data_IF_802170683585
#
_entry.id   IF_802170683585
#
_cell.length_a   1.000
_cell.length_b   1.000
_cell.length_c   1.000
_cell.angle_alpha   90.00
_cell.angle_beta   90.00
_cell.angle_gamma   90.00
#
_symmetry.space_group_name_H-M   'P 1'
#
loop_
_entity.id
_entity.type
_entity.pdbx_description
1 polymer ?
#
# COMPACT_ATOMS: atom_id res chain seq x y z
N UNK A 1 6.48 31.29 -15.69
CA UNK A 1 6.65 30.36 -16.30
C UNK A 1 6.69 29.20 -14.74
N UNK A 2 6.10 29.00 -14.18
CA UNK A 2 5.65 28.16 -13.06
C UNK A 2 6.35 26.73 -13.50
N UNK A 3 7.13 26.53 -12.64
CA UNK A 3 7.68 24.70 -12.92
C UNK A 3 7.17 24.26 -12.33
N UNK A 4 5.89 22.81 -13.38
CA UNK A 4 5.01 22.20 -11.94
C UNK A 4 6.05 21.31 -11.33
N UNK A 5 6.14 21.36 -10.09
CA UNK A 5 6.53 20.88 -9.27
C UNK A 5 5.61 18.99 -8.86
N UNK A 6 5.66 18.42 -9.49
CA UNK A 6 4.58 17.21 -9.24
C UNK A 6 5.58 15.94 -8.59
N UNK A 7 5.06 15.29 -7.36
CA UNK A 7 5.56 14.16 -6.54
C UNK A 7 6.13 13.59 -7.77
N UNK A 8 6.81 12.50 -7.37
CA UNK A 8 7.89 11.63 -8.22
C UNK A 8 7.37 10.53 -8.55
N UNK A 9 6.95 9.66 -9.44
CA UNK A 9 6.53 8.65 -9.42
C UNK A 9 7.09 7.54 -10.76
N UNK A 10 7.46 6.56 -10.21
CA UNK A 10 7.52 5.68 -11.15
C UNK A 10 6.39 4.55 -11.67
N UNK A 11 6.56 4.04 -12.80
CA UNK A 11 5.01 3.69 -13.77
C UNK A 11 5.81 1.99 -13.82
N UNK A 12 4.89 1.39 -13.69
CA UNK A 12 5.11 -0.62 -13.40
C UNK A 12 3.32 -0.90 -13.89
N UNK A 13 3.59 -1.65 -15.20
CA UNK A 13 2.19 -2.51 -15.73
C UNK A 13 0.56 -1.07 -15.65
N UNK A 14 1.29 0.37 -15.90
CA UNK A 14 0.59 1.42 -15.65
C UNK A 14 0.19 1.89 -14.21
N UNK A 15 -0.02 1.37 -13.35
CA UNK A 15 0.44 1.96 -12.21
C UNK A 15 1.38 2.94 -12.10
N UNK A 16 1.48 3.85 -10.57
CA UNK A 16 1.80 4.82 -10.15
C UNK A 16 2.55 4.46 -8.61
N UNK A 17 4.01 4.39 -8.79
CA UNK A 17 4.74 3.90 -7.27
C UNK A 17 5.57 5.24 -7.08
N UNK A 18 5.83 5.21 -5.70
CA UNK A 18 6.71 6.24 -5.60
C UNK A 18 8.30 5.60 -5.83
N UNK A 19 9.28 6.83 -5.74
CA UNK A 19 10.45 6.27 -6.94
C UNK A 19 10.95 5.12 -5.46
N UNK A 20 10.91 4.67 -4.52
CA UNK A 20 11.46 3.51 -3.67
C UNK A 20 10.75 2.46 -4.15
N UNK A 21 10.15 2.06 -4.58
CA UNK A 21 9.51 0.67 -5.54
C UNK A 21 10.59 -0.18 -6.32
N UNK A 22 10.72 -1.38 -6.11
CA UNK A 22 11.52 -1.59 -7.40
C UNK A 22 10.62 -2.59 -8.22
N UNK A 23 10.38 -2.56 -9.57
CA UNK A 23 9.66 -2.84 -10.56
C UNK A 23 9.45 -4.28 -11.03
N UNK A 24 10.55 -5.10 -10.69
CA UNK A 24 10.56 -6.34 -10.54
C UNK A 24 9.97 -7.11 -9.22
N UNK A 25 10.17 -6.21 -8.23
CA UNK A 25 9.12 -6.30 -6.87
C UNK A 25 7.94 -6.29 -6.92
N UNK A 26 7.44 -5.31 -7.25
CA UNK A 26 5.67 -4.95 -8.26
C UNK A 26 5.63 -6.29 -8.92
N UNK A 27 6.21 -6.41 -10.11
CA UNK A 27 5.89 -7.90 -10.70
C UNK A 27 5.64 -8.90 -9.94
N UNK A 28 6.28 -9.41 -9.22
CA UNK A 28 6.27 -10.47 -8.43
C UNK A 28 4.79 -10.62 -7.91
N UNK A 29 5.10 -9.24 -6.94
CA UNK A 29 3.49 -8.79 -6.14
C UNK A 29 2.25 -9.09 -6.76
N UNK A 30 1.96 -8.64 -8.42
CA UNK A 30 1.07 -9.22 -9.57
C UNK A 30 1.12 -10.48 -9.86
N UNK A 31 2.12 -11.40 -9.27
CA UNK A 31 2.16 -12.59 -9.87
C UNK A 31 1.68 -13.48 -8.55
N UNK A 32 1.77 -12.83 -7.23
CA UNK A 32 1.32 -13.69 -6.15
C UNK A 32 0.52 -14.39 -6.65
N UNK A 33 0.40 -16.00 -5.84
CA UNK A 33 -0.67 -17.10 -5.30
C UNK A 33 -1.15 -16.65 -4.58
N UNK A 34 -2.43 -16.40 -4.12
CA UNK A 34 -2.70 -16.47 -2.40
C UNK A 34 -3.21 -17.57 -2.46
N UNK A 35 -3.19 -17.78 -1.12
CA UNK A 35 -2.90 -19.31 -0.20
C UNK A 35 -4.18 -19.12 0.73
N UNK A 36 -4.90 -20.49 1.05
CA UNK A 36 -6.12 -20.82 1.67
C UNK A 36 -5.92 -19.66 3.06
N UNK A 37 -6.66 -19.06 3.39
CA UNK A 37 -6.79 -17.97 4.69
C UNK A 37 -5.77 -17.11 4.40
N UNK A 38 -5.37 -16.73 3.28
CA UNK A 38 -4.63 -15.61 3.31
C UNK A 38 -5.65 -14.42 3.71
N UNK A 39 -5.65 -13.46 4.25
CA UNK A 39 -6.40 -12.07 4.77
C UNK A 39 -5.80 -10.69 3.85
N UNK A 40 -6.34 -10.54 2.39
CA UNK A 40 -5.40 -9.23 2.15
C UNK A 40 -6.03 -7.80 2.81
N UNK A 41 -5.80 -6.90 3.59
CA UNK A 41 -5.82 -5.20 3.84
C UNK A 41 -5.78 -4.74 2.54
N UNK A 42 -6.71 -4.18 1.32
CA UNK A 42 -6.65 -3.43 0.41
C UNK A 42 -6.82 -2.01 0.34
N UNK A 43 -6.71 -1.34 0.04
CA UNK A 43 -6.64 0.56 0.13
C UNK A 43 -6.45 1.43 -0.85
N UNK A 44 -7.15 2.32 -1.50
CA UNK A 44 -5.89 3.29 -1.87
C UNK A 44 -5.49 4.07 -0.61
N UNK A 45 -4.21 4.23 -0.99
CA UNK A 45 -2.93 5.03 -0.47
C UNK A 45 -4.03 5.62 0.41
N UNK A 46 -3.38 5.99 2.21
CA UNK A 46 -4.00 7.12 3.12
C UNK A 46 -5.44 6.74 3.05
N UNK A 47 -6.35 5.80 2.85
CA UNK A 47 -7.89 5.27 3.12
C UNK A 47 -8.01 4.65 4.68
N UNK A 48 -6.48 4.52 5.62
CA UNK A 48 -6.74 4.20 7.11
C UNK A 48 -6.32 2.26 6.89
N UNK A 49 -5.23 2.17 6.24
CA UNK A 49 -4.22 0.73 5.68
C UNK A 49 -3.64 0.79 6.96
N UNK A 50 -3.08 1.69 7.64
CA UNK A 50 -2.57 1.21 8.86
C UNK A 50 -3.59 0.69 10.30
N UNK A 51 -4.77 1.42 10.45
CA UNK A 51 -5.57 1.04 11.30
C UNK A 51 -6.28 -0.41 10.71
N UNK A 52 -6.58 -0.80 9.73
CA UNK A 52 -6.75 -1.71 9.45
C UNK A 52 -6.03 -2.74 9.80
N UNK A 53 -4.78 -2.55 9.14
CA UNK A 53 -3.95 -3.87 9.31
C UNK A 53 -3.74 -4.00 10.83
N UNK A 54 -3.88 -3.14 11.90
CA UNK A 54 -3.66 -3.60 13.40
C UNK A 54 -4.96 -3.98 13.88
N UNK A 55 -6.62 -3.79 13.27
CA UNK A 55 -7.42 -4.18 13.68
C UNK A 55 -7.24 -6.38 13.26
N UNK A 56 -6.58 -6.21 12.09
CA UNK A 56 -6.76 -7.52 11.16
C UNK A 56 -5.84 -8.33 11.94
N UNK A 57 -4.69 -8.15 12.33
CA UNK A 57 -3.33 -8.55 13.02
C UNK A 57 -3.74 -9.05 14.52
N UNK A 58 -4.47 -8.44 15.16
CA UNK A 58 -5.07 -8.42 17.00
C UNK A 58 -5.92 -9.79 16.37
N UNK A 59 -7.11 -9.23 15.71
CA UNK A 59 -8.07 -10.25 15.23
C UNK A 59 -7.68 -11.57 14.63
N UNK A 60 -6.71 -11.92 13.86
CA UNK A 60 -5.34 -13.04 13.48
C UNK A 60 -4.79 -13.86 14.63
N UNK A 61 -3.89 -12.92 16.01
CA UNK A 61 -3.48 -13.36 16.45
C UNK A 61 -4.11 -13.35 18.08
N UNK A 62 -5.31 -13.74 18.07
CA UNK A 62 -6.31 -13.47 19.17
C UNK A 62 -5.73 -12.37 20.43
N UNK A 63 -5.78 -11.04 20.01
CA UNK A 63 -5.56 -10.11 20.60
C UNK A 63 -4.22 -10.03 21.31
N UNK A 64 -2.93 -10.60 20.72
CA UNK A 64 -1.70 -11.13 20.91
C UNK A 64 -0.83 -9.91 20.07
N UNK A 65 0.03 -9.38 20.40
CA UNK A 65 0.73 -7.97 19.48
C UNK A 65 1.91 -9.06 19.29
N UNK A 66 3.14 -8.75 18.51
CA UNK A 66 4.10 -9.03 18.10
C UNK A 66 5.27 -8.65 19.02
N UNK A 67 5.91 -8.86 19.96
CA UNK A 67 6.73 -8.57 20.91
C UNK A 67 7.92 -7.87 20.52
N UNK A 68 8.14 -7.70 19.10
CA UNK A 68 9.67 -7.32 18.55
C UNK A 68 9.07 -6.17 17.16
N UNK A 69 9.28 -4.93 16.72
CA UNK A 69 9.61 -4.39 15.64
C UNK A 69 9.76 -5.17 14.33
N UNK A 70 10.70 -6.16 14.43
CA UNK A 70 11.08 -6.92 13.38
C UNK A 70 10.37 -7.95 13.09
N UNK A 71 9.33 -8.79 14.05
CA UNK A 71 8.20 -9.14 14.30
C UNK A 71 6.74 -9.20 13.74
N UNK A 72 6.81 -7.62 14.25
CA UNK A 72 5.73 -7.02 13.23
C UNK A 72 6.08 -6.22 11.92
N UNK A 73 6.82 -6.00 11.29
CA UNK A 73 6.99 -5.71 10.01
C UNK A 73 6.73 -7.29 9.32
N UNK A 74 7.10 -8.60 9.92
CA UNK A 74 7.17 -9.76 9.38
C UNK A 74 5.83 -10.44 8.96
N UNK A 75 5.01 -9.82 10.29
CA UNK A 75 3.24 -10.25 10.35
C UNK A 75 2.40 -8.90 9.60
N UNK A 76 2.93 -7.97 8.95
CA UNK A 76 2.36 -6.94 8.45
C UNK A 76 2.86 -6.59 6.92
N UNK A 77 3.51 -7.57 6.14
CA UNK A 77 4.02 -7.06 5.01
C UNK A 77 3.37 -6.29 3.94
N UNK A 78 3.93 -5.61 3.10
CA UNK A 78 2.99 -4.74 2.04
C UNK A 78 4.06 -5.20 0.56
N UNK A 79 2.97 -6.14 0.02
CA UNK A 79 3.05 -6.90 -1.02
C UNK A 79 3.70 -6.47 -2.08
N UNK A 80 3.56 -5.01 -2.65
CA UNK A 80 4.23 -4.44 -3.32
C UNK A 80 5.72 -4.01 -3.41
N UNK A 81 5.68 -4.26 -2.28
CA UNK A 81 7.13 -2.79 -1.87
C UNK A 81 8.10 -4.20 -0.91
N UNK A 82 7.47 -5.87 -0.71
CA UNK A 82 8.34 -6.51 -0.54
C UNK A 82 8.65 -7.97 -1.44
N UNK A 83 7.44 -8.18 -2.01
CA UNK A 83 7.29 -9.15 -3.76
C UNK A 83 6.98 -10.16 -2.58
N UNK A 84 6.93 -11.30 -4.07
CA UNK A 84 5.65 -12.47 -3.66
C UNK A 84 6.42 -13.48 -2.71
N UNK A 85 7.60 -13.21 -2.91
CA UNK A 85 8.44 -14.41 -1.91
C UNK A 85 8.20 -13.93 -0.24
N UNK A 86 8.43 -12.82 -0.17
CA UNK A 86 8.88 -12.69 1.29
C UNK A 86 7.43 -12.85 2.13
N UNK A 87 6.11 -12.35 0.99
CA UNK A 87 4.80 -12.57 1.74
C UNK A 87 4.42 -14.10 1.90
N UNK A 88 5.00 -14.97 0.55
CA UNK A 88 5.02 -16.59 1.31
C UNK A 88 6.06 -16.95 2.55
N UNK A 89 6.96 -16.55 2.51
CA UNK A 89 7.53 -16.41 4.29
C UNK A 89 7.21 -16.52 5.23
N UNK A 90 5.97 -14.99 5.28
CA UNK A 90 5.71 -14.69 6.21
C UNK A 90 5.10 -15.46 7.38
N UNK A 91 4.77 -15.12 8.37
CA UNK A 91 4.01 -15.98 9.76
C UNK A 91 2.65 -15.83 9.34
N UNK A 92 2.55 -16.82 9.69
CA UNK A 92 0.70 -17.24 9.23
C UNK A 92 0.13 -17.76 10.57
N UNK A 93 -1.34 -17.03 11.04
CA UNK A 93 -1.90 -16.30 10.51
C UNK A 93 -1.92 -14.73 10.30
N UNK A 94 -1.73 -14.38 9.20
CA UNK A 94 -1.56 -12.79 9.28
C UNK A 94 -1.58 -12.00 7.85
N UNK A 95 -2.45 -11.01 8.39
CA UNK A 95 -2.69 -9.51 6.99
C UNK A 95 -1.45 -9.20 6.00
N UNK A 96 -2.74 -9.47 5.06
CA UNK A 96 -1.27 -8.81 3.85
C UNK A 96 -1.94 -7.41 3.47
N UNK A 97 -0.69 -6.31 3.18
CA UNK A 97 -1.19 -5.24 3.01
C UNK A 97 -1.14 -5.17 1.67
N UNK A 98 -1.88 -4.36 0.68
CA UNK A 98 -2.20 -3.83 -0.60
C UNK A 98 -2.65 -2.53 -1.38
N UNK A 99 -1.98 -2.02 -1.87
CA UNK A 99 -2.74 -0.44 -2.77
C UNK A 99 -3.23 -1.00 -4.42
N UNK A 100 -3.23 -2.11 -4.82
CA UNK A 100 -3.45 -2.67 -6.07
C UNK A 100 -4.62 -2.23 -6.02
N UNK A 101 -5.27 -1.88 -7.03
CA UNK A 101 -6.51 -1.75 -8.00
C UNK A 101 -6.99 -3.29 -8.06
N UNK A 102 -8.50 -2.78 -8.21
CA UNK A 102 -9.70 -4.41 -8.14
C UNK A 102 -9.02 -5.71 -9.44
N UNK A 103 -8.81 -4.61 -10.36
CA UNK A 103 -8.34 -5.37 -12.06
C UNK A 103 -6.61 -5.94 -11.70
N UNK A 104 -6.09 -5.71 -10.59
CA UNK A 104 -4.72 -5.80 -10.67
C UNK A 104 -4.31 -6.85 -9.51
N UNK A 105 -5.58 -7.12 -8.41
CA UNK A 105 -4.72 -7.38 -7.24
C UNK A 105 -5.11 -9.40 -7.23
N UNK A 106 -3.95 -9.84 -7.10
CA UNK A 106 -3.92 -11.68 -7.10
C UNK A 106 -5.06 -11.83 -6.14
N UNK A 107 -6.19 -12.67 -7.25
CA UNK A 107 -7.24 -13.01 -6.61
C UNK A 107 -7.25 -14.31 -6.45
N UNK A 108 -7.92 -14.83 -5.47
CA UNK A 108 -8.26 -15.95 -5.40
C UNK A 108 -9.77 -16.46 -4.32
N UNK A 109 -10.28 -17.19 -4.54
CA UNK A 109 -11.81 -17.21 -4.17
C UNK A 109 -11.87 -17.66 -3.00
N UNK A 110 -10.31 -18.76 -2.36
CA UNK A 110 -9.95 -18.92 -1.04
C UNK A 110 -9.41 -18.27 -0.20
N UNK A 111 -9.35 -17.05 -0.82
CA UNK A 111 -8.75 -15.47 0.09
C UNK A 111 -9.84 -14.71 0.23
N UNK A 112 -9.27 -14.17 1.54
CA UNK A 112 -10.42 -13.13 1.78
C UNK A 112 -10.08 -11.53 1.35
N UNK A 113 -10.70 -10.58 1.43
CA UNK A 113 -9.59 -9.53 1.36
C UNK A 113 -11.05 -8.39 2.13
N UNK A 114 -10.11 -7.33 2.73
CA UNK A 114 -10.92 -5.95 3.44
C UNK A 114 -10.56 -4.79 2.82
N UNK A 115 -11.54 -4.73 2.04
CA UNK A 115 -11.19 -3.62 1.18
C UNK A 115 -11.24 -1.67 2.32
N UNK A 116 -11.04 -1.01 2.23
CA UNK A 116 -11.27 0.27 2.98
C UNK A 116 -10.92 1.31 2.40
N UNK A 117 -12.36 2.17 2.33
CA UNK A 117 -12.79 3.40 1.47
C UNK A 117 -12.78 4.59 2.42
N UNK A 118 -12.58 5.62 2.14
CA UNK A 118 -12.37 6.71 2.75
C UNK A 118 -13.06 8.10 1.53
N UNK A 119 -13.75 9.07 2.10
CA UNK A 119 -13.99 10.64 1.06
C UNK A 119 -12.42 10.59 0.28
N UNK A 120 -12.67 11.09 -1.03
CA UNK A 120 -11.59 11.65 -1.36
C UNK A 120 -10.97 12.65 -1.60
N UNK A 121 -12.00 13.45 -0.84
CA UNK A 121 -11.25 14.69 -0.56
C UNK A 121 -10.59 14.49 0.55
N UNK A 122 -10.55 14.02 1.68
CA UNK A 122 -9.83 13.89 2.89
C UNK A 122 -8.89 12.75 2.51
N UNK A 123 -9.42 11.69 1.69
CA UNK A 123 -7.83 11.28 1.34
C UNK A 123 -6.82 12.14 0.80
N UNK A 124 -7.61 12.90 -0.30
CA UNK A 124 -6.41 13.79 -1.41
C UNK A 124 -5.49 14.44 -0.04
N UNK A 125 -5.83 15.37 0.71
CA UNK A 125 -5.32 16.17 1.85
C UNK A 125 -4.23 14.95 2.51
N UNK A 126 -4.62 14.08 2.97
CA UNK A 126 -3.41 13.07 3.76
C UNK A 126 -2.44 12.27 3.18
N UNK A 127 -2.73 12.38 1.42
CA UNK A 127 -1.54 12.12 0.70
C UNK A 127 -0.77 13.43 0.25
N UNK A 128 -1.14 14.35 -0.13
CA UNK A 128 -0.65 15.83 -0.05
C UNK A 128 0.07 15.70 0.99
N UNK A 129 -0.01 15.75 2.64
CA UNK A 129 0.91 15.49 3.60
C UNK A 129 1.91 14.30 3.44
N UNK A 130 1.42 13.08 3.16
CA UNK A 130 2.39 12.04 2.78
C UNK A 130 3.32 12.29 1.91
N UNK A 131 2.74 12.53 1.00
CA UNK A 131 3.77 13.10 -0.46
C UNK A 131 4.83 14.41 -0.13
N UNK A 132 4.43 15.00 0.93
CA UNK A 132 5.82 16.12 1.30
C UNK A 132 6.36 15.48 2.28
N UNK A 133 5.92 14.73 3.00
CA UNK A 133 6.79 14.02 4.27
C UNK A 133 7.48 13.10 3.17
N UNK A 134 7.66 12.19 2.88
CA UNK A 134 8.23 11.05 1.95
C UNK A 134 8.96 11.70 1.01
N UNK A 135 10.76 11.77 1.29
CA UNK A 135 11.36 11.60 0.26
C UNK A 135 11.11 11.42 -1.24
N UNK A 136 11.07 10.54 -1.31
CA UNK A 136 11.11 8.99 -2.28
C UNK A 136 9.82 9.80 -3.22
N UNK A 137 9.03 11.34 -2.99
CA UNK A 137 8.05 12.17 -3.77
C UNK A 137 9.06 13.24 -4.27
N UNK A 138 10.14 13.63 -4.01
CA UNK A 138 11.26 14.74 -4.46
C UNK A 138 9.92 16.19 -4.46
N UNK A 139 9.21 15.79 -2.86
CA UNK A 139 7.99 16.73 -3.36
C UNK A 139 8.09 17.69 -1.94
N UNK A 140 8.74 17.67 -1.24
CA UNK A 140 9.00 18.36 0.30
C UNK A 140 8.67 19.35 0.50
N UNK A 141 8.79 20.96 -0.35
CA UNK A 141 8.79 22.09 -1.03
C UNK A 141 7.45 22.16 -1.86
N UNK A 142 6.42 21.23 -1.90
CA UNK A 142 5.54 20.95 -2.82
C UNK A 142 4.02 22.22 -2.42
N UNK A 143 3.37 22.50 -3.45
CA UNK A 143 2.14 23.07 -3.21
C UNK A 143 0.97 22.28 -3.17
N UNK A 144 -0.06 22.58 -2.36
CA UNK A 144 -1.53 21.34 -2.20
C UNK A 144 -2.11 21.90 -3.71
N UNK A 145 -2.23 23.32 -4.62
CA UNK A 145 -2.40 23.03 -5.79
C UNK A 145 -1.45 21.91 -7.28
N UNK A 146 -0.36 21.73 -6.88
CA UNK A 146 0.44 21.15 -7.31
C UNK A 146 0.21 19.66 -7.70
N UNK A 147 -0.12 19.08 -6.27
CA UNK A 147 -0.24 18.13 -5.66
C UNK A 147 -2.01 17.55 -6.11
N UNK A 148 -2.79 18.93 -6.42
CA UNK A 148 -4.19 18.19 -6.47
C UNK A 148 -4.35 18.05 -8.00
N UNK A 149 -3.72 18.92 -8.76
CA UNK A 149 -3.70 18.70 -10.67
C UNK A 149 -3.06 17.06 -10.55
N UNK A 150 -2.23 16.54 -9.97
CA UNK A 150 -1.76 15.39 -9.83
C UNK A 150 -2.43 13.85 -9.61
N UNK A 151 -3.16 14.62 -8.45
CA UNK A 151 -4.19 13.44 -8.16
C UNK A 151 -5.35 13.24 -8.57
N UNK A 152 -5.99 14.78 -9.35
CA UNK A 152 -7.02 14.48 -10.14
C UNK A 152 -6.80 15.04 -11.68
N UNK A 153 -5.93 14.76 -12.26
CA UNK A 153 -5.65 15.20 -13.58
C UNK A 153 -7.18 15.02 -14.58
N UNK A 154 -7.47 15.84 -14.74
CA UNK A 154 -9.36 16.22 -15.40
C UNK A 154 -9.54 15.08 -16.10
#
# INVERSE_FOLDING_TARGET
>A
MTSNNIPRYIRVEGLRFAEGFEPETIRSALNYQPRPYDVFVVTYPKCGTTWMMQIALLILHEGQLPESTEEYFACTPYLEMLGAEVVEKMPRPSPIRSHLPFDMIPYAKHAKYIYVARNPKDCCISLYHHTKMFPAYGFTNGSFDDFFKSFHPG
#
